data_IF_122986702268
#
_entry.id   IF_122986702268
#
_cell.length_a   1.000
_cell.length_b   1.000
_cell.length_c   1.000
_cell.angle_alpha   90.00
_cell.angle_beta   90.00
_cell.angle_gamma   90.00
#
_symmetry.space_group_name_H-M   'P 1'
#
loop_
_entity.id
_entity.type
_entity.pdbx_description
1 polymer ?
#
# COMPACT_ATOMS: atom_id res chain seq x y z
N UNK A 1 -4.82 -5.64 -12.18
CA UNK A 1 -4.40 -7.09 -12.02
C UNK A 1 -5.67 -8.62 -12.10
N UNK A 2 -6.92 -8.44 -11.33
CA UNK A 2 -7.93 -9.22 -11.34
C UNK A 2 -8.52 -9.77 -12.90
N UNK A 3 -8.76 -8.37 -14.04
CA UNK A 3 -8.81 -8.51 -15.02
C UNK A 3 -8.02 -9.23 -15.60
N UNK A 4 -6.76 -9.70 -15.09
CA UNK A 4 -5.53 -10.01 -16.30
C UNK A 4 -5.59 -11.63 -15.34
N UNK A 5 -5.56 -11.63 -14.53
CA UNK A 5 -4.58 -12.74 -14.09
C UNK A 5 -5.82 -13.89 -13.42
N UNK A 6 -7.29 -12.89 -13.06
CA UNK A 6 -8.47 -14.06 -12.71
C UNK A 6 -8.46 -14.07 -11.10
N UNK A 7 -7.20 -13.72 -10.67
CA UNK A 7 -7.13 -13.80 -9.38
C UNK A 7 -7.77 -12.89 -8.78
N UNK A 8 -9.06 -13.04 -8.00
CA UNK A 8 -10.12 -12.48 -6.96
C UNK A 8 -9.18 -10.81 -6.17
N UNK A 9 -10.33 -9.66 -6.42
CA UNK A 9 -9.69 -8.57 -6.02
C UNK A 9 -9.83 -8.84 -4.69
N UNK A 10 -10.72 -9.22 -3.70
CA UNK A 10 -10.96 -9.53 -2.72
C UNK A 10 -10.30 -11.00 -2.26
N UNK A 11 -9.75 -11.24 -1.24
CA UNK A 11 -9.17 -12.78 -0.64
C UNK A 11 -9.75 -12.98 0.40
N UNK A 12 -9.81 -14.60 0.41
CA UNK A 12 -9.74 -14.54 2.14
C UNK A 12 -8.36 -15.16 2.62
N UNK A 13 -7.98 -14.79 3.55
CA UNK A 13 -6.75 -14.76 4.62
C UNK A 13 -5.92 -16.05 4.19
N UNK A 14 -6.86 -17.64 3.95
CA UNK A 14 -6.32 -18.59 3.67
C UNK A 14 -5.61 -18.78 2.63
N UNK A 15 -6.11 -17.98 0.94
CA UNK A 15 -5.10 -17.72 0.11
C UNK A 15 -4.55 -17.48 0.30
N UNK A 16 -3.72 -15.94 0.72
CA UNK A 16 -2.68 -15.44 0.74
C UNK A 16 -1.76 -16.39 1.94
N UNK A 17 -1.53 -16.93 3.05
CA UNK A 17 -1.52 -16.98 3.66
C UNK A 17 -1.85 -18.25 4.25
N UNK A 18 -0.88 -19.17 3.39
CA UNK A 18 -1.56 -21.07 3.30
C UNK A 18 -1.10 -21.46 4.24
N UNK A 19 0.64 -21.27 4.68
CA UNK A 19 1.05 -21.86 5.62
C UNK A 19 0.60 -21.10 7.12
N UNK A 20 -0.24 -20.16 7.66
CA UNK A 20 -0.36 -19.87 8.51
C UNK A 20 -1.81 -20.43 8.87
N UNK A 21 -2.06 -20.97 9.98
CA UNK A 21 -3.29 -21.76 10.63
C UNK A 21 -4.30 -20.86 11.30
N UNK A 22 -3.66 -19.26 11.54
CA UNK A 22 -4.88 -18.79 11.87
C UNK A 22 -5.48 -17.85 11.05
N UNK A 23 -4.96 -18.32 9.64
CA UNK A 23 -5.53 -17.68 8.62
C UNK A 23 -6.51 -18.82 8.07
N UNK A 24 -6.32 -20.14 8.49
CA UNK A 24 -7.44 -21.18 7.35
C UNK A 24 -8.78 -21.18 7.67
N UNK A 25 -9.30 -20.32 8.79
CA UNK A 25 -10.80 -20.50 8.84
C UNK A 25 -11.30 -18.73 9.47
N UNK A 26 -10.63 -17.72 9.24
CA UNK A 26 -10.76 -16.40 9.31
C UNK A 26 -11.82 -15.90 8.37
N UNK A 27 -12.55 -15.81 8.83
CA UNK A 27 -13.64 -14.93 7.86
C UNK A 27 -14.32 -13.58 8.50
N UNK A 28 -13.49 -12.85 9.29
CA UNK A 28 -13.85 -12.06 9.83
C UNK A 28 -13.24 -10.84 9.20
N UNK A 29 -12.01 -11.01 8.46
CA UNK A 29 -11.15 -10.18 7.42
C UNK A 29 -10.84 -10.69 6.31
N UNK A 30 -9.95 -10.29 5.30
CA UNK A 30 -9.93 -10.49 4.16
C UNK A 30 -8.66 -9.35 3.49
N UNK A 31 -8.14 -10.22 2.48
CA UNK A 31 -7.12 -9.33 1.61
C UNK A 31 -7.74 -8.48 0.83
N UNK A 32 -7.37 -7.56 0.37
CA UNK A 32 -8.20 -6.02 -0.90
C UNK A 32 -6.66 -6.45 -2.16
N UNK A 33 -6.67 -7.25 -3.05
CA UNK A 33 -5.52 -7.67 -3.84
C UNK A 33 -4.69 -8.30 -2.78
N UNK A 34 -3.12 -7.84 -3.02
CA UNK A 34 -2.27 -9.00 -1.97
C UNK A 34 -1.54 -7.84 -1.02
N UNK A 35 -1.53 -6.75 -1.18
CA UNK A 35 -1.17 -5.84 -0.10
C UNK A 35 -1.85 -4.96 0.79
N UNK A 36 -3.54 -5.26 1.11
CA UNK A 36 -3.85 -4.78 1.70
C UNK A 36 -5.13 -5.59 2.57
N UNK A 37 -4.84 -5.72 4.14
CA UNK A 37 -5.70 -6.11 5.14
C UNK A 37 -7.25 -5.13 5.41
N UNK A 38 -8.10 -5.52 5.63
CA UNK A 38 -9.38 -5.14 5.53
C UNK A 38 -10.18 -5.94 6.85
N UNK A 39 -10.60 -5.45 8.28
CA UNK A 39 -11.26 -5.88 8.77
C UNK A 39 -12.53 -5.56 9.62
N UNK A 40 -13.57 -5.80 8.70
CA UNK A 40 -14.59 -5.05 9.17
C UNK A 40 -15.43 -4.95 10.14
N UNK A 41 -15.78 -4.26 10.73
CA UNK A 41 -16.70 -4.36 12.33
C UNK A 41 -17.81 -4.82 12.33
N UNK A 42 -17.74 -5.98 12.98
CA UNK A 42 -19.46 -6.80 12.77
C UNK A 42 -20.24 -6.44 14.14
N UNK A 43 -19.41 -6.12 14.87
CA UNK A 43 -20.10 -6.28 16.53
C UNK A 43 -20.86 -4.62 16.67
N UNK A 44 -22.02 -4.57 17.64
CA UNK A 44 -22.52 -3.35 18.12
C UNK A 44 -22.10 -2.63 18.58
N UNK A 45 -20.64 -3.16 19.62
CA UNK A 45 -20.08 -2.42 20.37
C UNK A 45 -18.97 -1.44 19.95
N UNK A 46 -18.72 -1.59 18.89
CA UNK A 46 -18.09 -0.93 17.68
C UNK A 46 -16.10 -1.86 18.33
N UNK A 47 -16.41 -3.23 18.70
CA UNK A 47 -14.67 -3.69 18.36
C UNK A 47 -14.59 -4.28 17.16
N UNK A 48 -13.26 -4.25 16.68
CA UNK A 48 -12.95 -5.11 15.55
C UNK A 48 -11.70 -5.90 16.72
N UNK A 49 -12.18 -7.58 16.67
CA UNK A 49 -10.98 -7.80 16.60
C UNK A 49 -10.50 -8.79 15.46
N UNK A 50 -9.12 -8.87 14.94
CA UNK A 50 -8.24 -9.19 13.96
C UNK A 50 -6.50 -9.46 14.30
N UNK A 51 -6.49 -10.44 13.13
CA UNK A 51 -5.36 -10.41 13.22
C UNK A 51 -4.35 -10.62 12.10
N UNK A 52 -3.17 -9.85 12.37
CA UNK A 52 -2.16 -9.69 11.51
C UNK A 52 -1.01 -10.63 11.34
N UNK A 53 -1.15 -11.52 10.17
CA UNK A 53 -0.17 -11.95 9.66
C UNK A 53 1.40 -11.41 9.73
N UNK A 54 2.51 -12.72 10.26
CA UNK A 54 3.66 -12.10 10.30
C UNK A 54 4.43 -11.50 9.24
N UNK A 55 4.95 -10.40 9.65
CA UNK A 55 5.51 -9.55 8.98
C UNK A 55 5.13 -7.65 9.64
N UNK A 56 5.39 -7.13 9.11
CA UNK A 56 5.36 -5.54 9.74
C UNK A 56 4.29 -4.90 8.59
N UNK A 57 3.13 -4.60 9.11
CA UNK A 57 1.67 -3.92 8.58
C UNK A 57 1.88 -2.14 9.77
N UNK A 58 1.63 -1.65 8.51
CA UNK A 58 0.96 0.02 8.50
C UNK A 58 -0.45 0.60 8.23
N UNK A 59 -1.05 1.03 9.36
CA UNK A 59 -2.11 1.30 8.87
C UNK A 59 -2.64 2.49 8.04
N UNK A 60 -3.30 1.94 6.84
CA UNK A 60 -3.47 3.03 5.37
C UNK A 60 -4.02 3.91 6.11
N UNK A 61 -4.83 4.07 7.46
CA UNK A 61 -5.44 5.10 7.72
C UNK A 61 -5.02 6.35 8.29
N UNK A 62 -3.83 5.56 9.33
CA UNK A 62 -3.35 6.33 10.77
C UNK A 62 -1.46 6.73 10.39
N UNK A 63 -0.80 5.97 9.79
CA UNK A 63 0.77 5.58 9.42
C UNK A 63 0.77 4.35 10.40
N UNK A 64 0.07 4.06 11.44
CA UNK A 64 0.68 3.31 12.50
C UNK A 64 1.00 1.93 12.55
N UNK A 65 2.44 1.26 12.89
CA UNK A 65 3.26 0.50 12.54
C UNK A 65 2.66 -0.71 13.53
N UNK A 66 2.09 -1.72 13.07
CA UNK A 66 2.48 -2.87 14.11
C UNK A 66 2.81 -4.27 13.84
N UNK A 67 3.37 -4.80 14.11
CA UNK A 67 4.22 -6.14 14.46
C UNK A 67 3.09 -7.41 14.31
N UNK A 68 2.88 -7.95 13.03
CA UNK A 68 2.48 -9.23 13.17
C UNK A 68 2.80 -10.36 13.53
N UNK A 69 1.97 -11.47 13.36
CA UNK A 69 1.90 -12.68 14.43
C UNK A 69 0.91 -12.72 15.40
N UNK A 70 -0.03 -12.10 15.41
CA UNK A 70 -0.34 -11.61 16.56
C UNK A 70 -2.11 -10.87 16.17
N UNK A 71 -3.00 -11.10 17.54
CA UNK A 71 -4.27 -10.62 17.12
C UNK A 71 -4.24 -9.58 17.85
N UNK A 72 -5.39 -8.56 17.65
CA UNK A 72 -5.50 -7.17 17.54
C UNK A 72 -7.29 -7.10 18.20
N UNK A 73 -7.48 -6.47 19.30
CA UNK A 73 -8.41 -6.23 19.13
C UNK A 73 -8.91 -4.52 20.11
N UNK A 74 -9.56 -3.62 19.14
CA UNK A 74 -9.34 -2.48 19.03
C UNK A 74 -10.88 -1.79 18.85
N UNK A 75 -11.15 -0.72 19.61
CA UNK A 75 -12.60 0.14 19.46
C UNK A 75 -12.67 1.09 18.52
N UNK A 76 -13.64 1.00 17.59
CA UNK A 76 -13.33 2.01 16.26
C UNK A 76 -14.41 2.66 16.06
N UNK A 77 -14.55 4.30 15.59
CA UNK A 77 -15.53 4.57 15.55
C UNK A 77 -16.60 4.80 14.16
N UNK A 78 -17.44 5.51 13.61
CA UNK A 78 -17.92 5.46 11.85
C UNK A 78 -16.91 5.31 11.07
N UNK A 79 -16.29 6.55 11.38
CA UNK A 79 -14.88 6.90 9.98
C UNK A 79 -13.64 5.99 10.47
N UNK A 80 -13.39 4.59 10.60
CA UNK A 80 -12.36 4.26 10.85
C UNK A 80 -12.61 2.47 11.24
N UNK A 81 -11.72 1.53 9.97
CA UNK A 81 -11.63 0.24 10.30
C UNK A 81 -10.18 0.10 10.38
N UNK A 82 -9.79 -1.01 10.79
CA UNK A 82 -8.84 -2.00 10.61
C UNK A 82 -8.08 -1.99 9.29
N UNK A 83 -7.17 -1.31 8.63
CA UNK A 83 -6.98 -0.99 7.25
C UNK A 83 -5.49 -0.91 7.49
N UNK A 84 -4.68 -2.04 6.87
CA UNK A 84 -3.54 -2.35 7.42
C UNK A 84 -2.98 -2.34 5.53
N UNK A 85 -1.33 -2.03 5.55
CA UNK A 85 -0.58 -2.31 4.42
C UNK A 85 0.11 -3.08 4.70
N UNK A 86 0.13 -4.42 4.24
CA UNK A 86 1.73 -5.32 3.89
C UNK A 86 2.78 -4.70 3.66
N UNK A 87 3.89 -4.99 4.31
CA UNK A 87 5.28 -4.68 4.32
C UNK A 87 5.99 -5.37 2.29
N UNK A 88 6.96 -4.36 1.84
CA UNK A 88 6.97 -4.58 0.95
C UNK A 88 6.55 -4.48 -0.15
N UNK A 89 5.45 -4.06 0.05
CA UNK A 89 3.80 -3.32 -0.90
C UNK A 89 4.32 -1.81 -1.52
N UNK A 90 3.53 -1.49 -2.48
CA UNK A 90 3.47 -0.01 -2.89
C UNK A 90 1.84 0.26 -3.29
N UNK A 91 0.88 0.62 -2.62
CA UNK A 91 -0.33 1.23 -3.09
C UNK A 91 -0.25 2.30 -3.65
N UNK A 92 -1.53 2.33 -4.69
CA UNK A 92 -1.31 3.26 -5.33
C UNK A 92 -2.94 4.60 -5.37
N UNK A 93 -2.48 5.44 -4.86
CA UNK A 93 -3.72 6.30 -4.55
C UNK A 93 -4.22 7.14 -4.86
N UNK A 94 -5.23 7.38 -5.63
CA UNK A 94 -5.48 8.72 -6.66
C UNK A 94 -5.28 9.75 -6.10
N UNK A 95 -5.40 10.77 -7.54
CA UNK A 95 -5.56 12.14 -6.78
C UNK A 95 -6.62 12.92 -6.60
N UNK A 96 -8.06 12.21 -6.40
CA UNK A 96 -9.26 12.40 -6.09
C UNK A 96 -9.99 11.51 -4.95
N UNK A 97 -10.83 11.75 -4.29
CA UNK A 97 -11.49 11.46 -3.62
C UNK A 97 -13.15 11.82 -3.34
N UNK A 98 -13.51 12.68 -4.26
CA UNK A 98 -14.81 13.30 -4.43
C UNK A 98 -15.43 12.52 -5.83
N UNK A 99 -14.69 11.96 -6.59
CA UNK A 99 -15.31 11.71 -7.41
C UNK A 99 -14.51 10.18 -7.96
N UNK A 100 -15.19 8.61 -8.45
CA UNK A 100 -15.19 7.44 -8.68
C UNK A 100 -14.88 7.03 -10.26
N UNK A 101 -14.90 8.24 -10.78
CA UNK A 101 -14.17 8.45 -12.46
C UNK A 101 -13.61 9.35 -12.93
N UNK A 102 -12.42 9.26 -13.06
CA UNK A 102 -11.55 10.12 -13.47
C UNK A 102 -9.97 9.66 -13.73
N UNK A 103 -9.04 10.10 -14.14
CA UNK A 103 -8.11 9.63 -15.19
C UNK A 103 -7.43 9.47 -13.91
N UNK A 104 -7.29 7.76 -13.47
CA UNK A 104 -5.82 7.23 -12.29
C UNK A 104 -5.18 7.50 -12.27
N UNK A 105 -4.00 7.66 -13.57
CA UNK A 105 -2.54 7.91 -13.60
C UNK A 105 -2.43 9.67 -13.39
N UNK A 106 -3.44 10.46 -13.86
CA UNK A 106 -2.98 12.10 -13.51
C UNK A 106 -2.96 12.42 -11.97
N UNK A 107 -2.30 12.66 -11.62
CA UNK A 107 -1.81 13.08 -10.13
C UNK A 107 -1.41 11.89 -9.10
N UNK A 108 -1.59 10.74 -9.70
CA UNK A 108 -1.20 9.25 -8.78
C UNK A 108 0.06 9.47 -7.73
N UNK A 109 -0.20 8.84 -6.21
CA UNK A 109 0.89 8.96 -5.49
C UNK A 109 0.93 7.44 -5.25
N UNK A 110 2.22 6.90 -5.40
CA UNK A 110 2.75 5.33 -5.24
C UNK A 110 3.19 5.50 -3.64
N UNK A 111 2.58 4.83 -2.37
CA UNK A 111 2.85 5.07 -1.35
C UNK A 111 3.70 3.61 -1.12
N UNK A 112 4.65 3.47 -0.97
CA UNK A 112 5.85 2.62 -0.33
C UNK A 112 5.89 2.10 1.22
N UNK A 113 5.66 0.87 1.21
CA UNK A 113 5.47 0.55 2.94
C UNK A 113 6.51 -0.19 3.16
N UNK A 114 7.30 -0.18 4.26
CA UNK A 114 8.22 -0.92 5.44
C UNK A 114 9.09 -2.15 4.01
N UNK A 115 9.74 -1.33 2.98
CA UNK A 115 10.15 -2.05 1.99
C UNK A 115 11.35 -3.16 2.76
N UNK A 116 11.66 -3.77 2.30
CA UNK A 116 12.27 -5.12 2.53
C UNK A 116 13.62 -5.32 1.42
N UNK A 117 14.84 -4.93 2.24
CA UNK A 117 16.51 -4.65 1.36
C UNK A 117 16.60 -5.55 0.58
N UNK A 118 17.11 -5.12 -0.74
CA UNK A 118 17.21 -5.90 -1.62
C UNK A 118 16.41 -6.28 -2.80
N UNK A 119 15.01 -5.94 -2.08
CA UNK A 119 13.65 -6.71 -2.85
C UNK A 119 12.99 -5.58 -3.51
N UNK A 120 12.87 -5.30 -4.89
CA UNK A 120 12.07 -4.89 -5.75
C UNK A 120 10.23 -4.82 -5.50
N UNK A 121 10.07 -3.78 -4.97
CA UNK A 121 8.46 -3.59 -5.25
C UNK A 121 8.14 -2.59 -5.95
N UNK A 122 6.70 -2.88 -6.72
CA UNK A 122 6.38 -2.82 -8.04
C UNK A 122 4.94 -2.75 -7.71
N UNK A 123 4.39 -1.71 -8.47
CA UNK A 123 2.75 -1.64 -8.86
C UNK A 123 2.44 -0.86 -10.20
N UNK A 124 1.28 -0.98 -10.53
CA UNK A 124 0.68 -0.65 -11.98
C UNK A 124 -0.62 0.04 -12.02
N UNK A 125 -0.78 1.48 -12.47
CA UNK A 125 -1.80 1.66 -12.77
C UNK A 125 -2.08 1.58 -14.18
N UNK A 126 -3.80 0.96 -14.41
CA UNK A 126 -3.90 0.68 -15.66
C UNK A 126 -5.21 1.61 -16.22
N UNK A 127 -5.34 1.83 -17.19
CA UNK A 127 -6.28 2.49 -17.78
C UNK A 127 -7.30 1.59 -17.83
N UNK A 128 -8.58 2.58 -18.25
CA UNK A 128 -10.23 2.10 -18.95
C UNK A 128 -9.93 0.85 -20.09
N UNK A 129 -9.33 0.75 -20.93
CA UNK A 129 -9.00 0.02 -21.68
C UNK A 129 -7.89 -1.10 -21.33
N UNK A 130 -7.45 -1.53 -20.05
CA UNK A 130 -6.57 -2.29 -19.73
C UNK A 130 -5.19 -1.77 -20.28
N UNK A 131 -4.79 -0.81 -20.76
CA UNK A 131 -3.38 -0.45 -21.06
C UNK A 131 -2.78 -0.21 -19.38
N UNK A 132 -1.32 0.12 -19.84
CA UNK A 132 -0.62 0.33 -18.75
C UNK A 132 -0.25 2.26 -18.81
N UNK A 133 -0.73 2.59 -18.04
CA UNK A 133 -1.01 4.48 -17.75
C UNK A 133 0.50 5.09 -16.67
N UNK A 134 0.15 4.22 -16.01
CA UNK A 134 1.64 4.14 -15.05
C UNK A 134 2.07 3.34 -14.32
N UNK A 135 3.04 2.78 -13.50
CA UNK A 135 4.00 2.55 -12.73
C UNK A 135 5.26 3.18 -11.77
N UNK A 136 5.19 2.55 -10.60
CA UNK A 136 6.84 2.66 -9.70
C UNK A 136 7.36 1.71 -9.29
N UNK A 137 8.16 1.47 -9.67
CA UNK A 137 9.47 0.44 -8.94
C UNK A 137 10.45 0.80 -7.89
N UNK A 138 10.42 0.55 -6.51
CA UNK A 138 11.44 0.57 -5.32
C UNK A 138 11.73 0.04 -5.27
N UNK A 139 13.58 0.37 -4.81
CA UNK A 139 14.57 -0.77 -4.53
C UNK A 139 15.10 -0.33 -3.19
N UNK A 140 14.81 -0.75 -1.99
CA UNK A 140 15.59 -0.87 -0.95
C UNK A 140 16.71 -0.84 -0.87
N UNK A 141 18.46 -0.37 -1.12
CA UNK A 141 19.39 -0.79 -0.78
C UNK A 141 20.19 -0.44 0.72
N UNK A 142 19.76 -0.92 1.81
CA UNK A 142 20.43 -0.68 2.90
C UNK A 142 19.95 0.64 3.50
N UNK A 143 20.58 1.96 3.28
CA UNK A 143 19.82 3.23 3.80
C UNK A 143 19.58 4.17 2.26
N UNK A 144 19.70 3.51 1.31
CA UNK A 144 19.42 4.29 0.59
C UNK A 144 18.21 3.81 -0.48
N UNK A 145 17.31 4.36 -1.54
CA UNK A 145 15.87 3.83 -2.11
C UNK A 145 16.19 4.26 -3.56
N UNK A 146 16.20 3.13 -4.56
CA UNK A 146 16.00 3.51 -6.21
C UNK A 146 14.81 3.42 -6.71
N UNK A 147 14.49 4.77 -6.71
CA UNK A 147 12.79 4.71 -7.61
C UNK A 147 12.70 4.88 -8.48
N UNK A 148 11.98 4.17 -9.37
CA UNK A 148 11.72 3.82 -10.85
C UNK A 148 10.57 4.37 -11.35
N UNK A 149 9.55 5.40 -12.13
CA UNK A 149 8.68 5.82 -12.36
C UNK A 149 8.42 5.85 -14.14
N UNK A 150 7.51 4.89 -14.59
CA UNK A 150 7.21 5.18 -15.55
C UNK A 150 5.34 5.82 -16.06
N UNK A 151 5.33 7.01 -16.35
CA UNK A 151 4.54 7.82 -15.92
C UNK A 151 4.65 9.27 -17.61
N UNK A 152 3.27 9.15 -18.00
CA UNK A 152 3.20 10.43 -19.11
C UNK A 152 2.43 11.60 -18.15
N UNK A 153 2.24 11.19 -16.88
CA UNK A 153 1.61 12.61 -16.27
C UNK A 153 2.21 12.79 -15.14
N UNK A 154 2.41 13.47 -14.32
CA UNK A 154 2.42 13.87 -12.73
C UNK A 154 2.27 13.08 -12.11
N UNK A 155 3.40 12.48 -11.18
CA UNK A 155 3.14 11.26 -10.24
C UNK A 155 3.84 11.64 -9.07
N UNK A 156 3.50 11.13 -8.05
CA UNK A 156 4.52 11.25 -7.05
C UNK A 156 4.62 9.42 -6.64
N UNK A 157 6.37 9.48 -5.71
CA UNK A 157 6.00 8.24 -4.89
C UNK A 157 6.25 8.65 -3.47
N UNK A 158 5.64 8.36 -2.33
CA UNK A 158 5.66 8.66 -1.11
C UNK A 158 6.48 7.21 -0.41
N UNK A 159 7.43 7.63 -0.18
CA UNK A 159 8.21 6.61 0.95
C UNK A 159 7.64 6.43 2.78
N UNK A 160 7.37 5.80 2.74
CA UNK A 160 6.27 6.05 4.14
C UNK A 160 7.78 5.54 5.25
N UNK A 161 6.77 6.62 6.40
CA UNK A 161 8.01 6.26 7.79
C UNK A 161 9.40 5.94 7.78
N UNK A 162 10.21 6.73 6.64
CA UNK A 162 11.60 6.32 6.61
C UNK A 162 12.62 7.79 7.13
N UNK A 163 11.95 8.63 7.45
CA UNK A 163 12.08 9.51 7.68
C UNK A 163 13.28 10.58 7.03
N UNK A 164 13.45 11.57 7.30
CA UNK A 164 14.58 12.63 6.58
C UNK A 164 15.65 12.38 5.69
N UNK A 165 15.71 12.37 4.08
CA UNK A 165 16.49 11.65 3.40
C UNK A 165 18.07 12.73 4.09
N UNK A 166 19.68 12.30 3.55
CA UNK A 166 20.47 13.15 3.41
C UNK A 166 20.61 13.63 1.94
N UNK A 167 20.04 13.23 1.18
CA UNK A 167 20.46 13.36 -0.42
C UNK A 167 18.89 12.97 -1.17
N UNK A 168 18.45 13.48 -2.24
CA UNK A 168 18.00 13.22 -3.29
C UNK A 168 18.34 13.05 -4.72
N UNK A 169 18.39 12.44 -5.55
CA UNK A 169 19.50 12.78 -7.23
C UNK A 169 18.53 12.68 -7.95
N UNK A 170 18.00 13.59 -8.76
CA UNK A 170 17.24 13.29 -9.65
C UNK A 170 15.89 13.77 -9.67
N UNK A 171 15.41 14.12 -8.80
CA UNK A 171 14.14 14.45 -8.57
C UNK A 171 14.16 15.54 -7.56
N UNK A 172 13.25 16.61 -7.21
CA UNK A 172 12.61 17.30 -6.22
C UNK A 172 12.08 16.40 -5.05
N UNK A 173 11.76 16.95 -4.04
CA UNK A 173 11.13 16.02 -3.06
C UNK A 173 10.39 17.00 -1.59
N UNK A 174 9.75 16.42 -1.03
CA UNK A 174 9.33 17.40 0.51
C UNK A 174 8.73 16.02 1.35
N UNK A 175 9.08 16.47 2.32
CA UNK A 175 8.93 16.08 3.90
C UNK A 175 7.50 16.42 4.21
N UNK A 176 6.66 15.37 4.47
CA UNK A 176 5.95 15.55 5.66
C UNK A 176 5.36 14.16 6.50
N UNK A 177 6.51 14.74 8.29
CA UNK A 177 6.47 13.84 9.05
C UNK A 177 7.82 13.05 8.59
N UNK A 178 7.53 11.86 9.12
CA UNK A 178 8.42 10.55 8.52
C UNK A 178 8.23 10.08 7.14
N UNK A 179 7.46 10.79 6.43
CA UNK A 179 7.37 10.37 5.08
C UNK A 179 7.72 11.61 4.23
N UNK A 180 8.77 10.37 2.98
CA UNK A 180 9.55 11.59 1.96
C UNK A 180 8.41 11.51 0.68
N UNK A 181 8.41 12.56 -0.11
CA UNK A 181 7.46 12.26 -1.01
C UNK A 181 8.30 13.23 -1.95
N UNK A 182 8.66 12.08 -3.51
CA UNK A 182 9.46 12.39 -4.54
C UNK A 182 8.48 12.59 -5.65
N UNK A 183 8.29 13.40 -6.10
CA UNK A 183 7.76 14.33 -7.60
C UNK A 183 8.44 13.96 -8.89
N UNK A 184 7.44 13.70 -9.92
CA UNK A 184 8.15 13.51 -10.94
C UNK A 184 7.00 13.91 -11.78
N UNK A 185 7.56 14.71 -13.11
CA UNK A 185 6.81 15.43 -14.02
C UNK A 185 6.91 14.51 -15.66
N UNK A 186 6.90 13.00 -15.25
CA UNK A 186 6.57 12.41 -16.85
C UNK A 186 8.00 11.01 -15.76
N UNK A 187 8.00 10.33 -16.97
CA UNK A 187 9.29 9.12 -16.70
C UNK A 187 10.23 9.84 -15.75
N UNK A 188 10.79 8.93 -14.65
CA UNK A 188 11.98 9.24 -14.04
C UNK A 188 12.44 8.48 -12.85
N UNK A 189 13.93 8.91 -12.88
CA UNK A 189 14.39 8.17 -11.98
C UNK A 189 14.76 8.76 -10.67
N UNK A 190 14.73 8.37 -9.27
CA UNK A 190 15.37 9.40 -7.76
C UNK A 190 16.09 7.90 -7.13
#
# INVERSE_FOLDING_TARGET
ETSKTGIPMMRSMVLEFTEDKNCAYLATQYMLGDSLLAAPIFRDDSIAEYYLPEGTWTSLLTGEVKEGGKWYTEKHGYLSIPLYVKEGSIVAMGARNDNAVYDYADGVTFRAYALKDGIKAETVVYGTENEKEASADVVKNGTSYEITVESKKASKVALMNVGAPKQVNGASYTQNGENVIVEFHGDGKA
#
